data_IF_242546748415
#
_entry.id   IF_242546748415
#
_cell.length_a   1.000
_cell.length_b   1.000
_cell.length_c   1.000
_cell.angle_alpha   90.00
_cell.angle_beta   90.00
_cell.angle_gamma   90.00
#
_symmetry.space_group_name_H-M   'P 1'
#
loop_
_entity.id
_entity.type
_entity.pdbx_description
1 polymer ?
#
# COMPACT_ATOMS: atom_id res chain seq x y z
N UNK A 1 -5.71 24.02 1.69
CA UNK A 1 -4.86 23.14 1.05
C UNK A 1 -4.68 22.00 1.07
N UNK A 2 -5.77 21.16 -0.03
CA UNK A 2 -6.21 19.83 0.01
C UNK A 2 -5.22 18.92 -0.37
N UNK A 3 -4.69 17.54 0.72
CA UNK A 3 -3.86 16.61 -0.02
C UNK A 3 -4.59 15.34 -0.28
N UNK A 4 -4.09 14.47 -0.46
CA UNK A 4 -4.40 13.01 -0.59
C UNK A 4 -3.19 12.07 -0.63
N UNK A 5 -3.29 11.20 0.21
CA UNK A 5 -2.54 9.87 -0.19
C UNK A 5 -2.99 8.68 -0.29
N UNK A 6 -2.10 8.42 -1.58
CA UNK A 6 -3.24 7.17 -2.60
C UNK A 6 -1.63 6.40 -2.48
N UNK A 7 -2.06 5.30 -2.85
CA UNK A 7 -0.93 4.21 -3.77
C UNK A 7 -0.77 4.96 -5.31
N UNK A 8 -0.06 3.97 -5.76
CA UNK A 8 0.38 4.24 -7.20
C UNK A 8 -0.66 3.81 -8.39
N UNK A 9 -1.68 3.02 -7.43
CA UNK A 9 -3.14 2.64 -8.64
C UNK A 9 -3.31 3.44 -9.65
N UNK A 10 -3.66 2.86 -10.71
CA UNK A 10 -4.30 4.24 -11.89
C UNK A 10 -6.08 4.42 -11.56
N UNK A 11 -6.78 3.30 -10.47
CA UNK A 11 -7.87 3.92 -9.90
C UNK A 11 -8.02 5.17 -9.14
N UNK A 12 -6.93 5.62 -8.37
CA UNK A 12 -6.31 6.51 -7.93
C UNK A 12 -6.34 7.65 -8.19
N UNK A 13 -5.82 7.46 -9.92
CA UNK A 13 -5.40 8.76 -10.97
C UNK A 13 -6.55 9.19 -11.11
N UNK A 14 -7.84 8.58 -11.62
CA UNK A 14 -9.16 8.70 -11.63
C UNK A 14 -9.93 9.37 -10.67
N UNK A 15 -10.03 8.86 -9.60
CA UNK A 15 -10.46 9.33 -8.11
C UNK A 15 -9.72 10.73 -7.77
N UNK A 16 -8.55 11.27 -7.97
CA UNK A 16 -7.98 12.06 -7.74
C UNK A 16 -8.88 13.13 -8.83
N UNK A 17 -8.59 12.97 -10.17
CA UNK A 17 -9.11 13.68 -10.93
C UNK A 17 -11.04 14.55 -10.75
N UNK A 18 -11.32 13.07 -10.50
CA UNK A 18 -13.13 13.48 -10.19
C UNK A 18 -13.02 14.27 -8.82
N UNK A 19 -11.97 13.99 -7.66
CA UNK A 19 -12.01 14.96 -6.54
C UNK A 19 -11.70 16.53 -7.00
N UNK A 20 -10.74 16.49 -8.00
CA UNK A 20 -10.93 18.02 -8.35
C UNK A 20 -11.66 18.49 -9.32
N UNK A 21 -12.92 17.44 -10.14
CA UNK A 21 -14.07 18.47 -10.61
C UNK A 21 -15.13 19.01 -9.54
N UNK A 22 -14.81 17.99 -8.37
CA UNK A 22 -15.77 18.51 -7.01
C UNK A 22 -15.42 19.03 -6.21
N UNK A 23 -14.19 19.08 -6.00
CA UNK A 23 -13.64 20.18 -5.30
C UNK A 23 -13.71 21.85 -6.18
N UNK A 24 -13.38 21.47 -7.41
CA UNK A 24 -13.86 23.24 -8.15
C UNK A 24 -15.58 23.83 -8.39
N UNK A 25 -15.93 22.43 -8.35
CA UNK A 25 -17.60 23.33 -8.36
C UNK A 25 -18.16 23.75 -6.62
N UNK A 26 -16.82 23.43 -5.24
CA UNK A 26 -17.15 23.94 -4.48
C UNK A 26 -16.52 25.18 -4.26
N UNK A 27 -15.74 25.61 -5.28
CA UNK A 27 -14.95 27.02 -4.53
C UNK A 27 -13.59 26.42 -4.10
N UNK A 28 -13.48 24.95 -3.60
CA UNK A 28 -12.25 24.72 -3.03
C UNK A 28 -11.25 24.39 -3.87
N UNK A 29 -9.39 25.15 -4.01
CA UNK A 29 -8.48 24.71 -4.36
C UNK A 29 -8.52 23.65 -4.30
N UNK A 30 -7.98 22.80 -5.08
CA UNK A 30 -7.33 21.17 -5.39
C UNK A 30 -6.81 20.89 -6.69
N UNK A 31 -5.54 20.40 -6.76
CA UNK A 31 -5.00 20.17 -8.39
C UNK A 31 -4.92 18.65 -7.85
N UNK A 32 -5.11 17.69 -8.58
CA UNK A 32 -5.06 16.17 -8.76
C UNK A 32 -3.39 15.91 -8.96
N UNK A 33 -2.81 16.72 -10.04
CA UNK A 33 -1.38 16.74 -10.16
C UNK A 33 -0.32 16.95 -9.38
N UNK A 34 -0.30 18.00 -8.32
CA UNK A 34 0.22 18.28 -6.71
C UNK A 34 -0.25 17.78 -5.51
N UNK A 35 -1.51 17.27 -5.19
CA UNK A 35 -2.13 17.50 -4.65
C UNK A 35 -2.20 15.92 -4.10
N UNK A 36 -1.94 14.60 -5.38
CA UNK A 36 -1.85 13.97 -4.88
C UNK A 36 -0.80 13.13 -4.36
N UNK A 37 0.05 12.96 -2.95
CA UNK A 37 0.97 12.37 -2.37
C UNK A 37 0.92 10.63 -2.65
N UNK A 38 2.10 10.29 -2.83
CA UNK A 38 2.32 8.76 -2.85
C UNK A 38 2.22 8.35 -1.35
N UNK A 39 1.41 6.99 -0.85
CA UNK A 39 2.04 6.32 -0.07
C UNK A 39 3.20 5.75 -0.13
N UNK A 40 3.57 6.46 1.50
CA UNK A 40 5.06 5.85 2.00
C UNK A 40 5.33 4.38 1.97
N UNK A 41 4.42 3.87 2.38
CA UNK A 41 4.10 2.06 2.60
C UNK A 41 4.36 1.43 1.11
N UNK A 42 3.96 2.07 0.62
CA UNK A 42 3.89 1.37 -0.56
C UNK A 42 5.23 1.62 -1.83
N UNK A 43 5.56 2.82 -1.66
CA UNK A 43 6.90 3.44 -2.23
C UNK A 43 7.85 2.34 -1.79
N UNK A 44 7.63 2.58 -0.45
CA UNK A 44 8.94 1.40 0.41
C UNK A 44 8.94 -0.21 -0.06
N UNK A 45 7.91 -0.41 -0.04
CA UNK A 45 7.47 -2.07 -0.43
C UNK A 45 7.84 -1.76 -1.47
N UNK A 46 8.03 -1.61 -2.60
CA UNK A 46 8.28 -2.10 -3.92
C UNK A 46 9.47 -1.86 -4.08
N UNK A 47 10.44 -0.69 -3.08
CA UNK A 47 12.05 -0.34 -3.46
C UNK A 47 12.17 -1.79 -2.52
N UNK A 48 12.07 -2.58 -1.60
CA UNK A 48 12.40 -3.40 -1.21
C UNK A 48 12.51 -4.64 -2.04
N UNK A 49 11.07 -4.32 -2.85
CA UNK A 49 10.96 -5.64 -3.80
C UNK A 49 11.87 -5.50 -4.99
N UNK A 50 12.33 -4.04 -5.57
CA UNK A 50 13.09 -3.99 -6.70
C UNK A 50 14.43 -4.54 -6.06
N UNK A 51 14.71 -4.09 -5.25
CA UNK A 51 16.37 -4.43 -4.61
C UNK A 51 16.42 -5.81 -4.02
N UNK A 52 15.48 -6.65 -3.61
CA UNK A 52 15.73 -8.11 -3.72
C UNK A 52 15.35 -9.04 -4.62
N UNK A 53 14.84 -8.18 -5.52
CA UNK A 53 14.78 -8.77 -7.57
C UNK A 53 16.37 -8.69 -7.74
N UNK A 54 16.65 -7.72 -7.76
CA UNK A 54 18.20 -7.09 -8.08
C UNK A 54 19.30 -7.95 -8.18
N UNK A 55 19.30 -8.52 -6.52
CA UNK A 55 20.44 -9.16 -5.88
C UNK A 55 19.69 -10.61 -6.16
N UNK A 56 18.72 -10.89 -7.04
CA UNK A 56 18.47 -12.50 -6.54
C UNK A 56 17.97 -13.10 -5.38
N UNK A 57 17.34 -12.76 -5.12
CA UNK A 57 16.84 -13.01 -3.43
C UNK A 57 15.62 -13.14 -3.74
N UNK A 58 14.41 -12.95 -4.81
CA UNK A 58 13.65 -13.35 -5.13
C UNK A 58 13.48 -13.26 -6.61
N UNK A 59 12.16 -13.89 -7.29
CA UNK A 59 11.75 -14.32 -8.66
C UNK A 59 10.52 -13.27 -9.10
N UNK A 60 10.63 -12.95 -10.19
CA UNK A 60 9.75 -11.55 -10.64
C UNK A 60 8.39 -12.11 -10.39
N UNK A 61 8.17 -13.99 -10.39
CA UNK A 61 6.96 -14.32 -10.59
C UNK A 61 6.60 -14.54 -9.27
N UNK A 62 7.00 -14.23 -8.27
CA UNK A 62 6.45 -14.19 -6.97
C UNK A 62 5.65 -13.06 -6.29
N UNK A 63 6.10 -11.80 -7.57
CA UNK A 63 5.38 -10.48 -7.04
C UNK A 63 4.39 -10.82 -6.87
N UNK A 64 3.84 -10.95 -8.14
CA UNK A 64 2.35 -11.29 -8.48
C UNK A 64 1.00 -11.59 -7.26
N UNK A 65 1.74 -12.54 -6.48
CA UNK A 65 1.15 -13.50 -5.63
C UNK A 65 0.08 -12.85 -4.62
N UNK A 66 0.85 -11.56 -4.03
CA UNK A 66 0.19 -10.88 -2.96
C UNK A 66 -0.49 -9.47 -2.91
N UNK A 67 -1.23 -9.39 -4.18
CA UNK A 67 -2.73 -8.81 -4.39
C UNK A 67 -3.21 -8.79 -3.83
N UNK A 68 -3.80 -9.51 -2.83
CA UNK A 68 -4.98 -9.02 -1.55
C UNK A 68 -4.81 -7.87 -1.24
N UNK A 69 -5.49 -6.99 -2.09
CA UNK A 69 -5.87 -5.81 -1.61
C UNK A 69 -6.77 -6.15 -0.47
N UNK A 70 -5.98 -4.68 0.25
CA UNK A 70 -6.63 -4.67 2.20
C UNK A 70 -8.50 -4.76 1.82
N UNK A 71 -8.66 -3.62 0.46
CA UNK A 71 -9.80 -3.23 0.22
C UNK A 71 -10.59 -4.73 -0.06
N UNK A 72 -10.56 -5.56 -0.65
CA UNK A 72 -11.23 -7.10 -1.46
C UNK A 72 -11.16 -7.98 0.91
N UNK A 73 -10.95 -7.78 1.24
CA UNK A 73 -11.37 -8.33 2.40
C UNK A 73 -12.20 -7.66 3.66
N UNK A 74 -12.50 -6.14 3.19
CA UNK A 74 -13.46 -5.06 3.90
C UNK A 74 -14.72 -5.66 3.83
N UNK A 75 -15.45 -6.14 4.32
CA UNK A 75 -17.01 -6.23 4.23
C UNK A 75 -17.95 -5.22 5.28
N UNK A 76 -17.18 -4.37 5.36
CA UNK A 76 -18.01 -2.99 6.00
C UNK A 76 -19.16 -2.51 5.27
N UNK A 77 -19.98 -3.14 5.80
CA UNK A 77 -21.57 -2.11 5.51
C UNK A 77 -21.47 -0.68 5.06
N UNK A 78 -22.21 0.02 3.97
CA UNK A 78 -21.88 1.39 3.36
C UNK A 78 -22.62 2.05 3.85
N UNK A 79 -23.15 1.82 4.63
CA UNK A 79 -23.90 2.71 5.51
C UNK A 79 -23.38 3.77 6.63
N UNK A 80 -23.72 5.04 6.81
CA UNK A 80 -23.17 6.07 7.76
C UNK A 80 -23.52 5.41 9.02
N UNK A 81 -23.78 4.90 9.54
CA UNK A 81 -23.46 4.10 10.61
C UNK A 81 -22.53 3.08 11.41
N UNK A 82 -21.56 3.30 10.59
CA UNK A 82 -20.51 2.40 11.01
C UNK A 82 -19.27 3.65 10.34
N UNK A 83 -19.37 4.57 10.00
CA UNK A 83 -18.43 5.33 9.64
C UNK A 83 -17.51 5.67 11.21
N UNK A 84 -18.29 6.07 12.21
CA UNK A 84 -17.91 6.72 13.61
C UNK A 84 -16.89 5.65 14.11
N UNK A 85 -16.65 4.20 13.87
CA UNK A 85 -16.40 2.78 14.72
C UNK A 85 -14.45 2.87 14.19
N UNK A 86 -13.86 3.52 13.44
CA UNK A 86 -12.50 3.17 13.40
C UNK A 86 -11.53 4.19 14.55
N UNK A 87 -12.29 4.14 15.37
CA UNK A 87 -11.17 4.41 16.47
C UNK A 87 -11.27 3.76 18.13
N UNK A 88 -9.87 2.46 17.72
CA UNK A 88 -9.77 1.83 18.54
C UNK A 88 -9.42 0.11 18.30
N UNK A 89 -9.32 -0.02 16.94
CA UNK A 89 -8.56 -1.57 16.54
C UNK A 89 -7.17 -1.55 16.58
N UNK A 90 -6.71 -1.95 17.89
CA UNK A 90 -5.37 -2.59 18.19
C UNK A 90 -4.81 -2.97 16.98
N UNK A 91 -3.74 -2.51 16.06
CA UNK A 91 -3.37 -2.90 14.95
C UNK A 91 -2.78 -4.75 15.36
N UNK A 92 -3.39 -5.29 15.17
CA UNK A 92 -2.92 -6.95 15.03
C UNK A 92 -1.22 -7.39 14.75
N UNK A 93 -0.49 -7.64 15.52
CA UNK A 93 0.88 -7.90 14.60
C UNK A 93 0.59 -9.11 13.40
N UNK A 94 1.01 -8.10 12.15
CA UNK A 94 1.09 -9.05 10.85
C UNK A 94 2.11 -11.10 11.40
N UNK A 95 0.89 -11.58 11.88
CA UNK A 95 1.99 -12.98 12.17
C UNK A 95 3.00 -13.18 11.09
N UNK A 96 4.38 -12.89 11.48
CA UNK A 96 5.16 -13.36 10.33
C UNK A 96 5.28 -14.55 9.95
N UNK A 97 4.82 -15.09 8.70
CA UNK A 97 4.33 -16.43 8.60
C UNK A 97 6.09 -17.22 8.50
N UNK A 98 6.20 -18.45 9.52
CA UNK A 98 7.27 -18.90 10.40
C UNK A 98 8.43 -19.29 9.12
N UNK A 99 7.82 -19.29 7.82
CA UNK A 99 8.36 -19.86 6.60
C UNK A 99 9.04 -18.98 6.20
N UNK A 100 8.78 -17.54 6.05
CA UNK A 100 9.98 -16.35 5.56
C UNK A 100 10.64 -16.04 6.56
N UNK A 101 10.42 -16.28 7.75
CA UNK A 101 11.81 -15.79 8.88
C UNK A 101 12.92 -16.91 8.18
N UNK A 102 12.10 -18.33 8.56
CA UNK A 102 13.19 -19.22 7.81
C UNK A 102 14.12 -19.30 6.56
N UNK A 103 13.70 -19.05 5.50
CA UNK A 103 14.05 -18.74 4.83
C UNK A 103 14.90 -17.32 4.53
N UNK A 104 14.63 -16.16 5.64
CA UNK A 104 15.87 -15.30 4.93
C UNK A 104 17.03 -15.15 6.26
N UNK A 105 16.66 -16.48 7.18
CA UNK A 105 17.71 -16.60 8.16
C UNK A 105 18.71 -17.44 7.02
N UNK A 106 18.39 -18.41 6.44
CA UNK A 106 19.08 -19.23 5.65
C UNK A 106 20.09 -18.56 4.48
N UNK A 107 19.38 -16.97 3.79
CA UNK A 107 20.23 -16.45 3.08
C UNK A 107 20.88 -16.12 3.57
N UNK A 108 20.61 -15.37 5.04
CA UNK A 108 21.99 -14.40 5.71
C UNK A 108 22.77 -15.46 6.37
N UNK A 109 22.86 -16.53 6.45
CA UNK A 109 23.92 -18.08 6.79
C UNK A 109 25.02 -18.23 5.52
N UNK A 110 24.01 -18.03 4.83
CA UNK A 110 24.92 -18.28 2.96
C UNK A 110 26.14 -17.02 2.87
N UNK A 111 25.96 -16.31 3.16
CA UNK A 111 26.41 -15.08 2.68
C UNK A 111 27.97 -15.04 3.91
N UNK A 112 27.60 -15.27 5.23
CA UNK A 112 28.86 -15.32 6.29
C UNK A 112 29.41 -16.39 6.45
N UNK A 113 29.52 -17.54 5.07
CA UNK A 113 30.49 -18.39 4.88
C UNK A 113 31.52 -18.66 3.94
N UNK A 114 30.95 -16.90 2.84
CA UNK A 114 32.41 -17.06 2.11
C UNK A 114 33.46 -15.81 2.07
#
# INVERSE_FOLDING_TARGET
VLAIMANSASNNDTMCEALQELCQNEGVTFNAHWGRLQCMLHTTHLSALVLLEGIGAIKASSMTKNHNAYQDCVTAPLSREYDNNVAGQEDQPDEVSSDSLHEVLSAVSKVSSS
#
